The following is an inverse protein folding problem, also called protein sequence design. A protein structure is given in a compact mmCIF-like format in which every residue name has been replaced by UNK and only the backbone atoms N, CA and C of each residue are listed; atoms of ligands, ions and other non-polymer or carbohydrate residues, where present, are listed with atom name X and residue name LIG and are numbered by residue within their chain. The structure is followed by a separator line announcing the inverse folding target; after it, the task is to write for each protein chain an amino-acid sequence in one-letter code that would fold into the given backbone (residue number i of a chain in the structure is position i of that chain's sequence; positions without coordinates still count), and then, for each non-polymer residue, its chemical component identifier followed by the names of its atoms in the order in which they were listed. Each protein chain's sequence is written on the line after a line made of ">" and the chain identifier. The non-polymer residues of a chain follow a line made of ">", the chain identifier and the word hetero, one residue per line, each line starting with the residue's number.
data_IF_573884120735
#
_entry.id   IF_573884120735
#
_cell.length_a   1.000
_cell.length_b   1.000
_cell.length_c   1.000
_cell.angle_alpha   90.00
_cell.angle_beta   90.00
_cell.angle_gamma   90.00
#
_symmetry.space_group_name_H-M   'P 1'
#
loop_
_entity.id
_entity.type
_entity.pdbx_description
1 polymer ?
#
# COMPACT_ATOMS: atom_id res chain seq x y z
N UNK A 1 -3.60 -2.06 17.37
CA UNK A 1 -4.17 -3.88 16.75
C UNK A 1 -2.76 -3.67 16.24
N UNK A 2 -2.08 -4.95 15.55
CA UNK A 2 -0.70 -4.78 15.31
C UNK A 2 -0.89 -6.30 13.93
N UNK A 3 -0.52 -5.60 12.70
CA UNK A 3 -0.51 -6.44 11.43
C UNK A 3 0.49 -6.98 11.46
N UNK A 4 0.69 -8.10 10.66
CA UNK A 4 2.07 -8.60 9.72
C UNK A 4 2.27 -7.85 8.89
N UNK A 5 1.81 -6.82 8.12
CA UNK A 5 2.35 -6.61 6.92
C UNK A 5 1.90 -5.21 6.27
N UNK A 6 1.83 -4.63 5.69
CA UNK A 6 1.34 -3.13 5.15
C UNK A 6 1.92 -3.63 3.59
N UNK A 7 0.36 -3.32 2.94
CA UNK A 7 0.67 -3.34 1.58
C UNK A 7 0.59 -1.96 1.03
N UNK A 8 1.36 -1.14 0.49
CA UNK A 8 1.17 0.21 -0.12
C UNK A 8 0.20 -0.37 -1.31
N UNK A 9 -0.17 1.23 -2.02
CA UNK A 9 -1.37 1.32 -3.30
C UNK A 9 -1.14 0.19 -4.69
N UNK A 10 0.16 -0.13 -5.06
CA UNK A 10 0.17 -0.61 -6.28
C UNK A 10 0.26 -2.48 -6.43
N UNK A 11 0.50 -2.90 -5.04
CA UNK A 11 -0.34 -4.12 -4.65
C UNK A 11 -1.74 -4.51 -4.33
N UNK A 12 -2.95 -3.47 -4.09
CA UNK A 12 -4.54 -3.50 -4.64
C UNK A 12 -4.33 -3.05 -6.02
N UNK A 13 -3.47 -2.46 -6.46
CA UNK A 13 -3.75 -1.91 -8.02
C UNK A 13 -3.59 -3.12 -9.05
N UNK A 14 -2.44 -3.96 -8.66
CA UNK A 14 -2.26 -5.01 -9.53
C UNK A 14 -2.93 -6.04 -9.25
N UNK A 15 -3.76 -6.11 -8.34
CA UNK A 15 -5.17 -7.29 -7.49
C UNK A 15 -6.11 -7.69 -8.67
N UNK A 16 -6.54 -5.84 -8.85
CA UNK A 16 -7.74 -5.59 -9.87
C UNK A 16 -7.39 -5.58 -11.42
N UNK A 17 -6.12 -5.70 -11.70
CA UNK A 17 -5.39 -5.71 -13.34
C UNK A 17 -6.03 -6.45 -13.84
N UNK A 18 -6.32 -5.87 -15.19
CA UNK A 18 -7.27 -6.66 -16.26
C UNK A 18 -6.17 -6.85 -17.27
N UNK A 19 -5.00 -6.68 -17.35
CA UNK A 19 -3.93 -6.65 -17.97
C UNK A 19 -3.16 -7.90 -18.52
N UNK A 20 -2.65 -8.35 -19.44
CA UNK A 20 -2.30 -9.88 -19.82
C UNK A 20 -1.07 -9.52 -18.92
N UNK A 21 -0.42 -8.57 -19.22
CA UNK A 21 0.98 -8.31 -19.03
C UNK A 21 1.18 -8.01 -17.33
N UNK A 22 0.17 -8.04 -16.97
CA UNK A 22 0.04 -7.61 -14.98
C UNK A 22 -0.42 -9.28 -14.40
N UNK A 23 -0.64 -10.47 -15.63
CA UNK A 23 -0.91 -11.91 -14.67
C UNK A 23 0.12 -12.15 -13.82
N UNK A 24 1.24 -11.88 -13.80
CA UNK A 24 1.70 -12.57 -12.96
C UNK A 24 2.14 -11.86 -11.38
N UNK A 25 1.59 -10.56 -11.89
CA UNK A 25 2.33 -9.61 -10.45
C UNK A 25 0.84 -9.58 -9.50
N UNK A 26 -0.24 -9.92 -10.67
CA UNK A 26 -1.46 -9.92 -10.15
C UNK A 26 -1.51 -11.29 -9.22
N UNK A 27 -1.44 -12.35 -9.71
CA UNK A 27 -1.51 -13.25 -9.22
C UNK A 27 -0.71 -13.59 -7.31
N UNK A 28 0.34 -12.79 -7.67
CA UNK A 28 1.06 -12.80 -6.66
C UNK A 28 0.48 -11.78 -5.56
N UNK A 29 0.11 -10.58 -5.90
CA UNK A 29 -0.75 -9.33 -5.37
C UNK A 29 -1.92 -9.96 -4.48
N UNK A 30 -3.07 -11.09 -5.59
CA UNK A 30 -3.81 -11.98 -4.95
C UNK A 30 -3.72 -13.00 -3.65
N UNK A 31 -2.24 -13.11 -4.01
CA UNK A 31 -2.13 -14.27 -3.07
C UNK A 31 -1.71 -13.34 -1.40
N UNK A 32 -1.27 -12.38 -1.57
CA UNK A 32 -0.50 -11.02 -0.60
C UNK A 32 -2.41 -10.91 0.19
N UNK A 33 -2.87 -11.09 -0.69
CA UNK A 33 -4.25 -10.11 0.00
C UNK A 33 -5.18 -11.62 0.61
N UNK A 34 -5.30 -12.36 0.61
CA UNK A 34 -6.13 -13.61 0.61
C UNK A 34 -5.16 -13.99 1.92
N UNK A 35 -4.09 -13.58 2.31
CA UNK A 35 -3.87 -14.34 3.56
C UNK A 35 -4.25 -13.28 4.76
N UNK A 36 -4.99 -12.24 4.50
CA UNK A 36 -5.88 -11.34 5.19
C UNK A 36 -5.21 -10.71 6.74
N UNK A 37 -3.77 -10.81 7.03
CA UNK A 37 -3.20 -10.50 8.00
C UNK A 37 -1.83 -9.10 7.45
N UNK A 38 -3.00 -7.86 6.64
CA UNK A 38 -2.57 -7.23 6.15
C UNK A 38 -2.86 -5.66 6.86
N UNK A 39 -2.13 -4.72 6.56
CA UNK A 39 -2.96 -2.97 7.14
C UNK A 39 -2.82 -2.37 5.60
N UNK A 40 -3.57 -1.43 5.87
CA UNK A 40 -3.38 -0.03 4.72
C UNK A 40 -3.50 1.12 5.40
N UNK A 41 -3.54 1.89 5.01
CA UNK A 41 -3.84 3.84 5.53
C UNK A 41 -5.17 4.60 4.05
N UNK A 42 -5.24 5.81 4.85
CA UNK A 42 -6.80 6.57 4.56
C UNK A 42 -5.81 7.05 3.17
N UNK A 43 -4.32 6.94 2.66
CA UNK A 43 -3.67 7.39 1.95
C UNK A 43 -3.68 6.33 0.73
N UNK A 44 -3.46 4.69 0.87
CA UNK A 44 -3.63 4.11 -0.41
C UNK A 44 -5.25 3.97 -0.38
N UNK A 45 -6.40 3.93 0.25
CA UNK A 45 -7.55 3.68 0.07
C UNK A 45 -7.60 4.96 -1.40
N UNK A 46 -6.97 6.46 -1.12
CA UNK A 46 -7.64 7.55 -2.04
C UNK A 46 -6.36 7.52 -3.25
N UNK A 47 -5.29 7.17 -3.01
CA UNK A 47 -4.11 6.64 -4.15
C UNK A 47 -5.29 5.60 -5.37
N UNK A 48 -5.62 4.36 -4.57
CA UNK A 48 -6.20 3.31 -5.52
C UNK A 48 -7.71 3.70 -5.98
N UNK A 49 -8.07 4.31 -5.47
CA UNK A 49 -9.69 5.13 -6.21
C UNK A 49 -9.06 6.09 -7.52
N UNK A 50 -7.77 7.20 -7.10
CA UNK A 50 -7.58 7.82 -8.57
C UNK A 50 -6.96 6.91 -9.14
N UNK A 51 -6.09 6.39 -8.89
CA UNK A 51 -5.25 4.99 -10.25
C UNK A 51 -6.07 4.25 -10.41
N UNK A 52 -6.68 3.53 -9.93
CA UNK A 52 -7.84 2.65 -10.88
C UNK A 52 -9.26 3.45 -11.76
N UNK A 53 -9.40 4.88 -11.21
CA UNK A 53 -10.10 4.77 -12.27
C UNK A 53 -9.90 6.07 -13.56
N UNK A 54 -8.60 6.48 -13.05
CA UNK A 54 -7.84 7.42 -14.15
C UNK A 54 -6.77 7.37 -14.23
N UNK A 55 -5.63 6.37 -13.63
CA UNK A 55 -4.08 6.15 -14.59
C UNK A 55 -3.95 5.24 -15.15
N UNK A 56 -4.82 3.67 -15.08
CA UNK A 56 -4.35 2.58 -15.38
C UNK A 56 -5.44 2.21 -17.33
N UNK A 57 -4.97 1.63 -17.65
CA UNK A 57 -4.92 1.47 -18.98
C UNK A 57 -6.47 1.42 -19.08
N UNK A 58 -7.06 -0.07 -18.44
CA UNK A 58 -8.23 -0.08 -18.80
C UNK A 58 -9.21 0.75 -17.14
N UNK A 59 -9.78 1.72 -17.45
CA UNK A 59 -9.90 1.98 -15.83
C UNK A 59 -11.19 1.84 -15.56
N UNK A 60 -11.54 1.24 -14.01
CA UNK A 60 -12.77 1.42 -13.38
C UNK A 60 -13.50 2.58 -13.71
N UNK A 61 -15.15 1.83 -13.58
CA UNK A 61 -15.82 2.96 -13.35
C UNK A 61 -16.36 3.39 -11.80
N UNK A 62 -16.39 4.64 -11.21
CA UNK A 62 -16.69 4.79 -10.05
C UNK A 62 -17.31 3.91 -9.17
N UNK A 63 -18.08 3.78 -9.46
CA UNK A 63 -19.30 2.64 -8.50
C UNK A 63 -18.21 1.32 -8.35
N UNK A 64 -17.65 0.89 -9.32
CA UNK A 64 -17.16 -0.23 -9.17
C UNK A 64 -15.56 -0.32 -8.09
N UNK A 65 -15.15 1.02 -8.55
CA UNK A 65 -13.93 1.23 -7.31
C UNK A 65 -14.58 1.35 -5.68
N UNK A 66 -15.87 2.15 -5.84
CA UNK A 66 -16.08 2.31 -4.26
C UNK A 66 -16.60 1.07 -4.11
N UNK A 67 -16.81 0.05 -4.76
CA UNK A 67 -17.34 -1.35 -4.22
C UNK A 67 -16.21 -1.89 -3.77
N UNK A 68 -14.88 -1.81 -4.40
CA UNK A 68 -13.52 -2.20 -3.61
C UNK A 68 -13.42 -1.47 -2.35
N UNK A 69 -13.42 -0.55 -2.52
CA UNK A 69 -13.05 0.35 -1.40
C UNK A 69 -14.02 -0.16 0.08
N UNK A 70 -15.13 -0.68 -0.34
CA UNK A 70 -15.63 -0.89 0.66
C UNK A 70 -15.70 -2.29 1.38
N UNK A 71 -15.38 -3.08 0.50
CA UNK A 71 -14.41 -4.29 0.58
C UNK A 71 -12.65 -3.98 1.47
N UNK A 72 -12.08 -3.14 1.45
CA UNK A 72 -11.02 -3.09 1.53
C UNK A 72 -10.97 -2.14 2.98
N UNK A 73 -11.79 -1.18 2.90
CA UNK A 73 -12.00 -0.43 4.57
C UNK A 73 -12.34 -1.63 5.83
N UNK A 74 -12.22 -2.91 5.38
CA UNK A 74 -12.54 -3.62 6.35
C UNK A 74 -11.12 -4.36 7.07
N UNK A 75 -10.24 -3.83 6.42
CA UNK A 75 -9.06 -4.47 6.89
C UNK A 75 -8.54 -3.00 7.67
N UNK A 76 -7.70 -3.59 9.10
CA UNK A 76 -6.78 -2.54 9.97
C UNK A 76 -6.39 -1.47 8.95
N UNK A 77 -6.44 -0.31 9.52
CA UNK A 77 -6.48 0.84 8.42
C UNK A 77 -5.65 2.42 9.13
N UNK A 78 -4.76 2.38 8.91
CA UNK A 78 -3.78 3.55 9.79
C UNK A 78 -4.88 5.01 8.95
N UNK A 79 -5.24 5.56 9.71
CA UNK A 79 -6.15 7.34 8.90
C UNK A 79 -5.38 8.19 9.07
N UNK A 80 -4.96 9.08 8.32
CA UNK A 80 -3.98 10.32 8.55
C UNK A 80 -5.04 11.47 9.60
N UNK A 81 -4.45 11.42 10.33
CA UNK A 81 -4.51 12.72 11.43
C UNK A 81 -3.40 13.48 11.71
N UNK A 82 -3.23 14.15 12.69
CA UNK A 82 -2.46 15.14 12.40
C UNK A 82 -0.87 15.05 13.23
N UNK A 83 -0.59 13.70 14.02
CA UNK A 83 0.46 13.08 14.77
C UNK A 83 0.89 12.41 13.96
N UNK A 84 0.08 11.57 12.93
CA UNK A 84 0.48 10.42 11.44
C UNK A 84 1.56 11.95 10.68
N UNK A 85 0.68 12.61 10.66
CA UNK A 85 1.19 13.75 9.53
C UNK A 85 3.07 14.13 9.84
N UNK A 86 2.99 14.60 11.77
CA UNK A 86 4.16 14.71 11.64
C UNK A 86 5.28 13.55 12.29
N UNK A 87 4.61 12.70 11.91
CA UNK A 87 5.61 11.31 12.13
C UNK A 87 6.27 11.01 10.68
N UNK A 88 5.19 11.84 9.32
CA UNK A 88 5.59 11.69 7.75
C UNK A 88 6.65 12.04 7.76
N UNK A 89 6.10 13.57 8.46
CA UNK A 89 7.35 14.58 8.10
C UNK A 89 8.89 13.89 8.43
N UNK A 90 8.58 13.47 9.83
CA UNK A 90 9.91 13.22 10.56
C UNK A 90 10.58 12.09 9.50
N UNK A 91 9.92 11.47 9.22
CA UNK A 91 10.46 10.10 8.23
C UNK A 91 11.15 10.76 6.70
N UNK A 92 10.21 11.53 6.41
CA UNK A 92 10.23 12.60 4.97
C UNK A 92 12.28 12.91 5.16
N UNK A 93 12.59 13.64 6.46
CA UNK A 93 13.14 14.61 6.04
C UNK A 93 14.70 13.80 6.91
N UNK A 94 14.33 12.49 7.90
CA UNK A 94 15.66 11.45 8.15
C UNK A 94 15.71 10.69 7.10
N UNK A 95 14.85 10.26 6.49
CA UNK A 95 15.66 9.46 5.63
C UNK A 95 15.97 9.72 4.05
N UNK A 96 15.38 10.99 3.45
CA UNK A 96 15.49 11.50 2.56
C UNK A 96 14.70 11.16 1.52
N UNK A 97 13.28 11.02 1.79
CA UNK A 97 12.33 10.37 1.04
C UNK A 97 11.32 11.36 0.60
N UNK A 98 10.14 11.41 -0.08
CA UNK A 98 8.99 12.07 0.05
C UNK A 98 8.17 12.14 1.24
N UNK A 99 7.72 13.51 1.07
CA UNK A 99 6.56 13.25 2.09
C UNK A 99 5.47 11.67 2.06
N UNK A 100 5.36 11.64 0.79
CA UNK A 100 4.32 10.71 0.78
C UNK A 100 4.57 9.67 0.88
N UNK A 101 6.20 9.10 0.62
CA UNK A 101 6.87 7.82 1.29
C UNK A 101 6.62 7.62 2.85
N UNK A 102 7.00 9.08 3.17
CA UNK A 102 7.44 8.79 4.48
C UNK A 102 6.07 8.50 5.65
N UNK A 103 4.99 9.16 4.11
CA UNK A 103 3.61 8.65 5.21
C UNK A 103 3.12 7.14 5.08
N UNK A 104 3.44 6.74 3.72
CA UNK A 104 3.23 5.01 4.04
C UNK A 104 3.89 4.16 5.15
N UNK A 105 5.22 5.13 5.09
CA UNK A 105 6.16 4.12 6.55
C UNK A 105 5.34 4.66 7.64
N UNK A 106 5.14 5.72 8.03
CA UNK A 106 4.36 6.38 9.37
C UNK A 106 3.19 5.11 9.53
N UNK A 107 2.31 5.19 8.31
CA UNK A 107 1.09 4.60 8.58
C UNK A 107 1.46 2.82 8.87
N UNK A 108 2.51 2.53 8.47
CA UNK A 108 2.98 1.29 8.51
C UNK A 108 3.59 0.89 10.24
N UNK A 109 4.22 1.87 10.67
CA UNK A 109 4.30 1.62 12.03
C UNK A 109 3.28 2.27 12.73
N UNK A 110 2.24 2.48 12.23
CA UNK A 110 1.12 2.68 13.59
C UNK A 110 0.45 1.84 13.38
N UNK A 111 0.66 0.70 12.43
CA UNK A 111 0.03 -0.67 12.36
C UNK A 111 0.52 -1.79 13.31
N UNK A 112 1.77 -1.25 13.73
CA UNK A 112 2.78 -2.08 14.07
C UNK A 112 3.59 -3.28 12.54
N UNK A 113 3.48 -2.62 11.53
CA UNK A 113 3.58 -3.95 10.64
C UNK A 113 5.60 -3.76 10.84
N UNK A 114 5.88 -5.27 10.25
CA UNK A 114 7.50 -5.23 10.32
C UNK A 114 7.87 -5.37 9.40
N UNK A 115 6.75 -5.41 7.75
CA UNK A 115 6.93 -5.88 6.61
C UNK A 115 5.86 -4.82 5.74
N UNK A 116 6.94 -3.82 4.87
CA UNK A 116 6.02 -2.86 3.86
C UNK A 116 6.35 -3.55 2.57
N UNK A 117 4.98 -4.37 1.89
CA UNK A 117 5.12 -4.24 0.48
C UNK A 117 5.08 -3.40 -0.03
N UNK A 118 5.67 -2.79 -1.38
CA UNK A 118 6.13 -1.86 -2.42
C UNK A 118 6.67 -2.06 -3.02
N UNK A 119 6.48 -1.63 -4.46
CA UNK A 119 6.95 -1.36 -5.67
C UNK A 119 7.81 -0.35 -5.84
N UNK A 120 7.25 0.47 -5.28
CA UNK A 120 8.09 1.41 -5.73
C UNK A 120 8.82 2.30 -4.63
N UNK A 121 9.27 1.73 -3.04
CA UNK A 121 10.64 2.16 -2.61
C UNK A 121 11.42 0.84 -2.65
N UNK A 122 12.43 1.12 -2.34
CA UNK A 122 13.71 0.70 -2.31
C UNK A 122 13.72 -0.88 -1.51
N UNK A 123 13.97 -2.03 -2.74
CA UNK A 123 13.82 -3.20 -1.54
C UNK A 123 14.69 -3.46 -1.08
N UNK A 124 14.37 -4.00 0.32
CA UNK A 124 15.71 -4.54 1.23
C UNK A 124 15.51 -3.24 2.33
N UNK A 125 14.72 -2.12 1.95
CA UNK A 125 15.64 -0.93 2.30
C UNK A 125 14.74 -1.41 4.17
N UNK A 126 15.48 -0.70 5.34
CA UNK A 126 15.25 -0.89 6.52
C UNK A 126 15.08 0.81 6.81
N UNK A 127 13.24 1.10 7.36
CA UNK A 127 13.08 2.44 8.02
C UNK A 127 12.72 1.65 9.53
N UNK A 128 13.42 1.81 10.29
CA UNK A 128 13.17 1.64 11.78
C UNK A 128 13.47 -0.02 12.22
N UNK A 129 12.16 -0.33 12.72
CA UNK A 129 12.01 -1.65 12.19
C UNK A 129 10.96 -2.83 11.32
N UNK A 130 10.67 -1.61 10.14
CA UNK A 130 10.16 -1.98 8.82
C UNK A 130 10.93 -2.20 7.81
N UNK A 131 11.09 -3.12 7.30
CA UNK A 131 11.67 -3.44 6.55
C UNK A 131 10.72 -3.35 4.88
N UNK A 132 11.40 -3.05 3.88
CA UNK A 132 10.62 -2.90 2.76
C UNK A 132 10.66 -4.23 1.35
N UNK A 133 9.69 -4.90 1.01
CA UNK A 133 9.94 -6.12 0.75
C UNK A 133 9.13 -5.67 -1.07
N UNK A 134 9.91 -5.97 -2.24
CA UNK A 134 8.94 -5.92 -3.05
C UNK A 134 8.93 -7.32 -3.56
N UNK A 135 7.31 -7.33 -3.34
CA UNK A 135 7.25 -8.60 -3.69
C UNK A 135 7.10 -9.11 -5.38
N UNK A 136 7.39 -8.54 -6.26
CA UNK A 136 6.93 -8.80 -7.57
C UNK A 136 8.95 -8.93 -8.17
N UNK A 137 9.80 -8.61 -7.42
CA UNK A 137 10.82 -9.16 -7.83
C UNK A 137 11.07 -10.50 -7.79
N UNK A 138 11.68 -11.29 -9.07
CA UNK A 138 11.96 -12.62 -8.77
C UNK A 138 13.40 -12.57 -8.35
N UNK A 139 13.47 -13.83 -7.73
CA UNK A 139 14.81 -14.13 -6.93
C UNK A 139 15.78 -14.99 -7.58
#
# INVERSE_FOLDING_TARGET
>A
MSVECFLDTNILVYAISALQQDASKKTRALDLIQRADFGISSQVLQEFYVTVTRKIQKPLAPETAVALLEEYRLFPTAYTDYPLTLTAIEHSLRYGISYWDGAIVAAAEALEATVLYSEDLSHGQHYGAIQVVNPFRET
#
